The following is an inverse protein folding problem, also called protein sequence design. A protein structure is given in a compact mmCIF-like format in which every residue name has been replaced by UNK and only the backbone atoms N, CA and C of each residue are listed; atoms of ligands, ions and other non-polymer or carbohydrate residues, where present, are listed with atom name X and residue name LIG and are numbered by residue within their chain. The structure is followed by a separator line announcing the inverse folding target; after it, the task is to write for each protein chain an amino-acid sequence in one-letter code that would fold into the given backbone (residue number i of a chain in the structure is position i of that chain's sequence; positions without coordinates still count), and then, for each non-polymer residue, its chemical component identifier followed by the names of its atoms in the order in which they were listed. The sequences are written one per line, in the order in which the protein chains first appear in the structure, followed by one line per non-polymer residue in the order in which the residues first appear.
data_IF_013721892014
#
_entry.id   IF_013721892014
#
_cell.length_a   1.000
_cell.length_b   1.000
_cell.length_c   1.000
_cell.angle_alpha   90.00
_cell.angle_beta   90.00
_cell.angle_gamma   90.00
#
_symmetry.space_group_name_H-M   'P 1'
#
loop_
_entity.id
_entity.type
_entity.pdbx_description
1 polymer ?
#
# COMPACT_ATOMS: atom_id res chain seq x y z
N UNK A 1 -2.74 -5.20 -14.87
CA UNK A 1 -2.92 -4.99 -13.50
C UNK A 1 -1.88 -5.04 -12.31
N UNK A 2 -1.54 -6.18 -11.92
CA UNK A 2 -0.50 -6.71 -11.12
C UNK A 2 0.50 -7.32 -11.63
N UNK A 3 0.66 -7.57 -13.11
CA UNK A 3 1.64 -7.72 -14.25
C UNK A 3 2.40 -6.20 -14.29
N UNK A 4 1.45 -5.41 -14.36
CA UNK A 4 1.97 -3.98 -14.37
C UNK A 4 2.80 -3.60 -13.27
N UNK A 5 2.65 -3.46 -12.00
CA UNK A 5 3.20 -3.12 -11.13
C UNK A 5 4.64 -4.20 -10.88
N UNK A 6 4.49 -5.73 -11.31
CA UNK A 6 5.43 -6.29 -10.95
C UNK A 6 6.00 -5.51 -11.91
N UNK A 7 6.18 -5.15 -13.28
CA UNK A 7 7.08 -4.68 -14.15
C UNK A 7 7.98 -3.50 -13.31
N UNK A 8 7.10 -2.89 -12.89
CA UNK A 8 7.92 -1.68 -11.79
C UNK A 8 8.35 -2.14 -11.02
N UNK A 9 7.98 -2.68 -10.24
CA UNK A 9 8.59 -3.29 -9.15
C UNK A 9 10.00 -3.80 -9.76
N UNK A 10 10.12 -4.77 -11.06
CA UNK A 10 11.08 -5.48 -10.92
C UNK A 10 12.16 -4.32 -11.85
N UNK A 11 11.76 -3.09 -12.15
CA UNK A 11 12.86 -2.45 -12.91
C UNK A 11 13.59 -1.42 -11.87
N UNK A 12 12.54 -1.44 -10.82
CA UNK A 12 13.48 -0.72 -9.84
C UNK A 12 14.15 -1.48 -8.96
N UNK A 13 13.84 -2.55 -8.54
CA UNK A 13 14.57 -3.27 -7.90
C UNK A 13 16.25 -4.08 -8.74
N UNK A 14 15.70 -3.59 -10.06
CA UNK A 14 16.94 -3.84 -11.10
C UNK A 14 18.01 -2.67 -11.19
N UNK A 15 17.27 -1.45 -10.55
CA UNK A 15 18.04 -0.19 -10.47
C UNK A 15 19.06 0.29 -9.80
N UNK A 16 18.44 -0.16 -8.12
CA UNK A 16 18.62 0.38 -6.88
C UNK A 16 19.22 -1.53 -5.92
N UNK A 17 18.87 -2.26 -7.02
CA UNK A 17 19.28 -3.58 -6.38
C UNK A 17 18.57 -4.21 -4.35
N UNK A 18 18.91 -4.75 -3.90
CA UNK A 18 18.63 -5.76 -2.50
C UNK A 18 18.26 -4.16 -1.52
N UNK A 19 18.98 -2.73 -1.84
CA UNK A 19 17.96 -1.85 -1.10
C UNK A 19 17.03 -1.53 -1.44
N UNK A 20 16.24 -1.69 -2.41
CA UNK A 20 14.89 -1.25 -3.23
C UNK A 20 13.71 -1.96 -2.18
N UNK A 21 12.80 -1.22 -1.35
CA UNK A 21 12.21 -1.17 0.05
C UNK A 21 10.80 -2.15 -0.52
N UNK A 22 9.99 -1.59 -1.99
CA UNK A 22 8.86 -2.46 -2.45
C UNK A 22 9.12 -3.80 -2.94
N UNK A 23 8.03 -4.43 -2.63
CA UNK A 23 8.21 -5.82 -3.26
C UNK A 23 6.64 -6.58 -2.92
N UNK A 24 6.22 -7.28 -3.84
CA UNK A 24 4.99 -8.37 -3.92
C UNK A 24 4.89 -9.44 -2.75
N UNK A 25 4.47 -9.04 -1.92
CA UNK A 25 4.54 -10.48 -0.81
C UNK A 25 3.49 -11.46 -1.29
N UNK A 26 3.75 -12.89 -0.89
CA UNK A 26 3.72 -13.98 -1.12
C UNK A 26 2.02 -14.09 -1.03
N UNK A 27 1.63 -13.67 0.39
CA UNK A 27 0.14 -13.19 0.59
C UNK A 27 -0.40 -12.18 0.73
N UNK A 28 -0.56 -11.33 -0.07
CA UNK A 28 -1.33 -10.14 -0.01
C UNK A 28 -2.81 -10.01 0.66
N UNK A 29 -3.56 -10.80 0.68
CA UNK A 29 -4.67 -11.70 1.38
C UNK A 29 -4.41 -10.76 2.78
N UNK A 30 -3.81 -10.87 3.72
CA UNK A 30 -3.45 -10.30 5.22
C UNK A 30 -3.53 -8.48 4.96
N UNK A 31 -3.18 -7.90 3.66
CA UNK A 31 -3.33 -6.94 3.94
C UNK A 31 -4.63 -6.09 4.01
N UNK A 32 -5.25 -7.32 2.87
CA UNK A 32 -6.65 -6.65 2.79
C UNK A 32 -7.65 -7.00 3.75
N UNK A 33 -7.68 -8.33 4.93
CA UNK A 33 -7.83 -8.09 5.87
C UNK A 33 -7.70 -7.57 6.67
N UNK A 34 -6.17 -7.26 6.98
CA UNK A 34 -5.82 -6.10 7.97
C UNK A 34 -6.62 -4.45 7.77
N UNK A 35 -6.23 -4.18 6.77
CA UNK A 35 -7.56 -2.87 5.76
C UNK A 35 -8.70 -2.77 6.22
N UNK A 36 -9.44 -3.98 6.31
CA UNK A 36 -10.93 -3.93 6.55
C UNK A 36 -11.16 -4.16 8.40
N UNK A 37 -10.14 -4.73 9.08
CA UNK A 37 -10.23 -4.30 10.44
C UNK A 37 -10.04 -3.00 11.39
N UNK A 38 -8.86 -2.20 10.52
CA UNK A 38 -8.79 -1.10 10.83
C UNK A 38 -9.86 0.06 10.53
N UNK A 39 -10.16 0.02 9.22
CA UNK A 39 -11.12 0.71 8.30
C UNK A 39 -12.61 0.67 9.35
N UNK A 40 -12.64 1.83 10.67
CA UNK A 40 -14.31 1.41 11.12
C UNK A 40 -15.42 2.29 9.85
N UNK A 41 -16.51 1.80 10.16
CA UNK A 41 -17.64 1.89 8.94
C UNK A 41 -17.46 3.22 8.69
N UNK A 42 -17.24 4.30 9.10
CA UNK A 42 -17.35 6.06 8.10
C UNK A 42 -16.11 6.39 7.16
N UNK A 43 -15.44 5.02 7.10
CA UNK A 43 -13.75 5.47 6.01
C UNK A 43 -14.21 5.14 5.36
N UNK A 44 -14.14 6.46 4.10
CA UNK A 44 -14.04 6.61 2.82
C UNK A 44 -13.93 5.65 1.75
N UNK A 45 -12.77 4.34 2.15
CA UNK A 45 -12.70 2.77 1.48
C UNK A 45 -13.37 2.21 1.78
N UNK A 46 -13.95 2.18 3.33
CA UNK A 46 -14.72 0.79 3.41
C UNK A 46 -15.67 0.33 2.87
N UNK A 47 -16.23 1.02 1.55
CA UNK A 47 -16.63 0.19 0.84
C UNK A 47 -16.58 -0.13 -0.51
N UNK A 48 -15.12 -0.19 -0.79
CA UNK A 48 -14.38 -0.18 -2.03
C UNK A 48 -13.85 -1.85 -1.43
N UNK A 49 -13.86 -2.35 -3.44
CA UNK A 49 -13.36 -3.54 -3.15
C UNK A 49 -11.93 -3.42 -3.26
N UNK A 50 -11.03 -3.00 -2.37
CA UNK A 50 -9.97 -2.88 -1.95
C UNK A 50 -8.87 -4.07 -2.06
N UNK A 51 -7.63 -4.16 -3.52
CA UNK A 51 -7.15 -5.34 -3.87
C UNK A 51 -5.69 -4.75 -3.26
N UNK A 52 -4.75 -5.35 -2.23
CA UNK A 52 -3.81 -5.20 -1.79
C UNK A 52 -2.30 -5.67 -3.45
N UNK A 53 -1.11 -4.91 -3.68
CA UNK A 53 -0.68 -5.14 -4.54
C UNK A 53 1.15 -5.34 -4.06
N UNK A 54 1.07 -4.44 -3.17
CA UNK A 54 3.00 -4.53 -2.89
C UNK A 54 2.70 -3.77 -1.59
N UNK A 55 3.67 -4.06 -0.63
CA UNK A 55 4.44 -3.71 0.14
C UNK A 55 5.41 -2.97 0.16
N UNK A 56 5.63 -2.22 1.00
CA UNK A 56 7.15 -1.70 1.78
C UNK A 56 7.69 -2.39 2.91
N UNK A 57 9.10 -3.08 2.85
CA UNK A 57 9.81 -3.44 3.88
C UNK A 57 10.62 -2.59 5.06
N UNK A 58 10.65 -1.11 4.82
CA UNK A 58 10.73 -0.67 5.83
C UNK A 58 9.76 0.27 6.51
N UNK A 59 8.82 0.17 6.54
CA UNK A 59 7.47 0.63 6.83
C UNK A 59 5.96 -0.27 6.95
N UNK A 60 5.15 0.51 7.65
CA UNK A 60 3.95 -0.62 7.07
C UNK A 60 2.81 0.10 6.08
N UNK A 61 3.59 0.76 4.95
CA UNK A 61 2.88 1.16 4.21
C UNK A 61 2.89 -0.04 2.53
N UNK A 62 1.39 -0.01 2.36
CA UNK A 62 1.14 -0.87 1.37
C UNK A 62 0.40 -0.68 0.37
N UNK A 63 0.39 -0.53 -1.08
CA UNK A 63 -0.03 0.06 -2.38
C UNK A 63 -1.63 -1.34 -2.43
N UNK A 64 -2.37 -0.40 -2.52
CA UNK A 64 -3.84 -0.75 -2.83
C UNK A 64 -4.57 -0.36 -4.20
N UNK A 65 -5.32 -1.01 -4.99
CA UNK A 65 -5.74 -0.67 -5.96
C UNK A 65 -7.69 -0.99 -5.48
N UNK A 66 -8.66 -0.25 -6.09
CA UNK A 66 -9.99 -0.47 -6.24
C UNK A 66 -10.31 -0.73 -7.95
N UNK A 67 -9.55 -1.22 -8.82
CA UNK A 67 -9.16 -0.95 -10.19
C UNK A 67 -9.65 0.00 -10.45
N UNK A 68 -9.64 1.05 -9.99
CA UNK A 68 -10.21 2.63 -11.08
C UNK A 68 -8.70 3.62 -10.57
N UNK A 69 -8.50 3.33 -9.17
CA UNK A 69 -7.66 4.46 -8.35
C UNK A 69 -6.27 3.45 -8.34
N UNK A 70 -5.61 4.08 -7.48
CA UNK A 70 -3.97 3.39 -6.48
C UNK A 70 -4.17 4.18 -5.10
N UNK A 71 -3.98 3.59 -4.07
CA UNK A 71 -4.14 4.01 -2.61
C UNK A 71 -2.57 3.51 -1.88
N UNK A 72 -1.99 4.54 -1.38
CA UNK A 72 -0.81 4.10 -0.56
C UNK A 72 -1.67 4.23 1.14
N UNK A 73 -1.26 2.99 1.81
CA UNK A 73 -2.27 3.02 2.97
C UNK A 73 -1.31 2.34 3.51
N UNK A 74 -0.60 3.61 5.28
CA UNK A 74 -0.67 3.39 6.10
C UNK A 74 -0.61 2.14 7.08
N UNK A 75 -0.76 0.93 7.56
CA UNK A 75 -1.30 0.28 8.40
C UNK A 75 -0.89 0.12 9.12
N UNK A 76 -1.74 0.70 10.80
CA UNK A 76 -1.64 0.84 12.16
C UNK A 76 -1.31 -0.94 12.70
N UNK A 77 -1.92 -1.62 11.99
CA UNK A 77 -2.10 -3.45 12.86
C UNK A 77 -2.62 -3.28 13.47
N UNK A 78 -3.43 -1.61 14.20
CA UNK A 78 -4.08 -1.73 15.35
C UNK A 78 -5.76 -1.98 15.47
N UNK A 79 -6.24 -2.77 16.27
CA UNK A 79 -7.74 -2.98 16.41
C UNK A 79 -8.67 -1.79 16.02
N UNK A 80 -9.77 -1.90 15.89
CA UNK A 80 -10.88 -0.81 16.32
C UNK A 80 -10.95 -0.44 17.44
N UNK A 81 -10.24 -0.92 18.61
CA UNK A 81 -10.62 -0.51 19.85
C UNK A 81 -8.88 -0.02 20.26
N UNK A 82 -8.30 0.57 19.61
CA UNK A 82 -7.32 0.94 19.95
C UNK A 82 -7.14 2.45 20.20
N UNK A 83 -8.08 3.30 21.09
CA UNK A 83 -8.08 4.99 20.71
C UNK A 83 -7.47 5.84 20.94
N UNK A 84 -5.86 5.18 20.92
CA UNK A 84 -5.16 6.09 21.20
C UNK A 84 -4.56 6.26 19.56
N UNK A 85 -4.76 5.48 18.90
CA UNK A 85 -4.07 6.07 17.15
C UNK A 85 -5.82 6.60 17.11
N UNK A 86 -5.39 7.32 15.82
CA UNK A 86 -6.46 8.29 15.07
C UNK A 86 -7.61 6.89 14.60
N UNK A 87 -8.63 7.73 14.49
CA UNK A 87 -9.52 7.11 13.82
C UNK A 87 -9.90 5.91 12.50
N UNK A 88 -8.68 6.07 12.35
CA UNK A 88 -8.39 5.55 10.53
C UNK A 88 -7.00 5.12 10.30
N UNK A 89 -6.21 4.75 9.09
CA UNK A 89 -4.89 4.62 8.81
C UNK A 89 -4.92 5.79 8.00
N UNK A 90 -3.59 6.48 7.78
CA UNK A 90 -3.90 7.26 6.87
C UNK A 90 -3.65 6.81 5.36
N UNK A 91 -3.84 7.56 4.38
CA UNK A 91 -3.89 6.68 3.01
C UNK A 91 -4.19 8.63 1.75
N UNK A 92 -2.84 8.10 0.81
CA UNK A 92 -3.76 9.31 -0.09
C UNK A 92 -4.07 8.55 -1.65
N UNK A 93 -4.45 9.18 -2.75
CA UNK A 93 -4.88 8.42 -3.88
C UNK A 93 -3.49 8.61 -4.71
N UNK A 94 -3.07 7.91 -5.35
CA UNK A 94 -2.33 7.88 -6.42
C UNK A 94 -2.45 7.60 -7.86
N UNK A 95 -2.43 8.47 -8.43
CA UNK A 95 -2.58 8.43 -10.13
C UNK A 95 -1.35 7.39 -10.84
N UNK A 96 -2.03 6.71 -11.61
CA UNK A 96 -1.19 5.20 -12.39
C UNK A 96 -0.09 5.99 -12.82
N UNK A 97 -0.03 6.97 -13.58
CA UNK A 97 1.08 7.56 -14.18
C UNK A 97 2.18 7.82 -13.17
N UNK A 98 1.35 8.48 -12.00
CA UNK A 98 2.64 8.56 -10.82
C UNK A 98 3.28 7.15 -10.38
N UNK A 99 2.61 6.05 -10.47
CA UNK A 99 3.17 5.25 -9.18
C UNK A 99 4.47 4.94 -9.30
N UNK A 100 5.15 4.54 -10.30
CA UNK A 100 6.57 4.47 -10.71
C UNK A 100 7.51 5.52 -9.82
N UNK A 101 7.02 7.03 -10.25
CA UNK A 101 8.06 7.90 -9.55
C UNK A 101 7.53 8.33 -8.43
N UNK A 102 6.68 7.77 -7.54
CA UNK A 102 6.41 7.63 -6.50
C UNK A 102 7.27 6.66 -5.39
N UNK A 103 7.06 5.62 -5.89
CA UNK A 103 7.80 4.44 -5.34
C UNK A 103 9.47 4.93 -5.18
N UNK A 104 9.82 5.40 -6.66
CA UNK A 104 11.10 5.75 -6.50
C UNK A 104 11.37 6.77 -5.60
N UNK A 105 10.77 7.80 -5.56
CA UNK A 105 11.08 9.00 -4.89
C UNK A 105 10.70 8.79 -2.90
N UNK A 106 9.75 7.49 -2.92
CA UNK A 106 9.70 6.96 -1.51
C UNK A 106 11.15 6.13 -0.94
N UNK A 107 11.56 5.59 -2.03
CA UNK A 107 12.28 5.06 -1.47
C UNK A 107 13.87 5.67 -1.55
N UNK A 108 14.02 6.68 -2.30
CA UNK A 108 15.01 7.50 -2.13
C UNK A 108 15.19 8.61 -0.80
N UNK A 109 14.08 9.15 -0.28
CA UNK A 109 13.80 10.22 0.68
C UNK A 109 13.64 9.28 1.86
N UNK A 110 13.75 8.06 2.35
CA UNK A 110 13.62 7.16 3.30
C UNK A 110 14.52 5.82 3.62
#
# INVERSE_FOLDING_TARGET
MIDDIKIIIDELESQYGEDFNWFIPQNLSVFEVELQREMTKEHPLKHLEMKALACNGRNDDVLFTDNEHFYIVHLTWAGENDSDKGRFPNFFTLERENLKKFLETNFLEN
#
